data_IF_055015943554
#
_entry.id   IF_055015943554
#
_cell.length_a   1.000
_cell.length_b   1.000
_cell.length_c   1.000
_cell.angle_alpha   90.00
_cell.angle_beta   90.00
_cell.angle_gamma   90.00
#
_symmetry.space_group_name_H-M   'P 1'
#
loop_
_entity.id
_entity.type
_entity.pdbx_description
1 polymer ?
#
# COMPACT_ATOMS: atom_id res chain seq x y z
N UNK A 1 10.90 9.25 -9.16
CA UNK A 1 9.20 9.14 -9.26
C UNK A 1 8.58 9.84 -8.40
N UNK A 2 7.79 10.42 -8.28
CA UNK A 2 7.17 11.29 -7.33
C UNK A 2 6.38 10.33 -6.10
N UNK A 3 6.54 10.36 -5.10
CA UNK A 3 5.75 9.85 -3.77
C UNK A 3 4.28 9.86 -3.87
N UNK A 4 3.46 9.10 -4.37
CA UNK A 4 1.57 9.10 -4.23
C UNK A 4 0.93 9.04 -3.02
N UNK A 5 0.06 9.57 -2.64
CA UNK A 5 -0.54 9.16 -1.66
C UNK A 5 -0.21 8.69 -0.11
N UNK A 6 0.17 9.62 0.22
CA UNK A 6 1.25 9.48 1.33
C UNK A 6 -0.36 9.29 2.59
N UNK A 7 0.05 7.97 3.57
CA UNK A 7 -0.61 8.08 4.53
C UNK A 7 0.46 7.94 5.82
N UNK A 8 0.38 8.43 6.97
CA UNK A 8 1.04 8.03 8.28
C UNK A 8 0.33 6.87 8.92
N UNK A 9 0.76 5.93 9.39
CA UNK A 9 0.21 5.24 10.61
C UNK A 9 -0.36 5.76 11.50
N UNK A 10 -1.51 5.60 11.83
CA UNK A 10 -2.51 5.79 13.66
C UNK A 10 -1.69 6.25 14.60
N UNK A 11 -0.30 5.39 14.85
CA UNK A 11 0.81 5.47 16.05
C UNK A 11 1.90 7.16 15.55
N UNK A 12 2.01 7.26 14.16
CA UNK A 12 2.78 8.54 13.76
C UNK A 12 3.98 7.98 13.39
N UNK A 13 4.38 6.51 13.66
CA UNK A 13 5.76 5.56 13.61
C UNK A 13 5.96 5.19 11.97
N UNK A 14 4.90 4.83 11.31
CA UNK A 14 5.01 4.39 9.60
C UNK A 14 4.46 5.56 8.82
N UNK A 15 4.92 5.78 7.53
CA UNK A 15 4.07 6.37 6.53
C UNK A 15 4.13 5.50 5.20
N UNK A 16 3.09 5.00 5.07
CA UNK A 16 2.97 4.29 3.74
C UNK A 16 2.74 5.21 2.56
N UNK A 17 3.25 4.64 1.23
CA UNK A 17 3.26 5.70 0.12
C UNK A 17 2.71 4.70 -1.35
N UNK A 18 2.92 5.55 -2.32
CA UNK A 18 2.57 4.89 -3.16
C UNK A 18 4.18 5.48 -4.47
N UNK A 19 4.60 4.63 -5.05
CA UNK A 19 5.45 4.73 -6.17
C UNK A 19 5.40 3.86 -7.00
N UNK A 20 6.15 4.90 -8.42
CA UNK A 20 6.44 4.06 -9.99
C UNK A 20 7.47 4.07 -10.29
N UNK A 21 8.30 2.99 -9.59
CA UNK A 21 9.89 2.92 -9.78
C UNK A 21 9.57 1.55 -11.15
N UNK A 22 9.32 1.29 -11.47
CA UNK A 22 9.29 -0.19 -12.48
C UNK A 22 7.94 0.13 -13.59
N UNK A 23 7.03 1.24 -13.90
CA UNK A 23 6.39 1.67 -14.63
C UNK A 23 4.81 1.39 -14.12
N UNK A 24 4.72 0.66 -13.11
CA UNK A 24 3.64 0.39 -12.06
C UNK A 24 3.28 0.83 -10.82
N UNK A 25 2.83 1.57 -10.23
CA UNK A 25 2.17 2.07 -9.22
C UNK A 25 2.63 0.62 -8.01
N UNK A 26 3.60 1.02 -7.07
CA UNK A 26 3.63 -0.35 -6.13
C UNK A 26 3.40 0.43 -4.35
N UNK A 27 2.91 0.09 -3.94
CA UNK A 27 2.96 0.26 -2.32
C UNK A 27 4.45 -0.15 -1.36
N UNK A 28 4.41 0.76 -0.35
CA UNK A 28 5.69 0.69 0.47
C UNK A 28 5.37 1.79 1.44
N UNK A 29 6.11 1.22 2.63
CA UNK A 29 6.24 1.51 3.65
C UNK A 29 7.17 1.81 4.58
N UNK A 30 7.68 3.34 4.82
CA UNK A 30 8.61 3.51 5.94
C UNK A 30 8.72 3.63 7.00
N UNK A 31 9.50 3.00 8.02
CA UNK A 31 9.56 3.34 9.42
C UNK A 31 10.47 4.53 9.34
N UNK A 32 9.33 5.89 10.42
CA UNK A 32 10.26 6.96 10.51
C UNK A 32 11.02 7.11 11.22
N UNK A 33 11.25 6.23 12.04
CA UNK A 33 12.52 6.26 13.24
C UNK A 33 13.76 5.74 12.27
N UNK A 34 13.80 4.64 11.81
CA UNK A 34 14.78 4.16 11.34
C UNK A 34 15.06 4.91 9.86
N UNK A 35 14.24 4.82 9.17
CA UNK A 35 14.45 5.46 7.89
C UNK A 35 14.43 4.48 6.48
N UNK A 36 14.11 2.96 7.40
CA UNK A 36 14.26 1.31 7.00
C UNK A 36 12.61 1.47 5.97
N UNK A 37 12.78 1.53 4.24
CA UNK A 37 11.59 1.02 3.44
C UNK A 37 11.47 -0.16 2.83
N UNK A 38 10.06 -0.92 3.61
CA UNK A 38 9.75 -2.17 3.11
C UNK A 38 8.95 -1.79 1.25
N UNK A 39 9.58 -2.31 0.53
CA UNK A 39 8.30 -2.89 -0.51
C UNK A 39 6.52 -3.94 0.03
N UNK A 40 5.36 -3.69 -0.19
CA UNK A 40 4.60 -4.27 -0.23
C UNK A 40 3.61 -5.04 -1.40
N UNK A 41 4.18 -4.46 -2.10
CA UNK A 41 3.74 -4.61 -3.96
C UNK A 41 4.47 -4.57 -4.93
N UNK A 42 5.04 -6.28 -5.37
CA UNK A 42 5.86 -6.04 -6.46
C UNK A 42 5.74 -6.35 -8.13
N UNK A 43 4.24 -6.75 -8.34
CA UNK A 43 3.50 -7.23 -9.33
C UNK A 43 3.08 -5.28 -10.50
N UNK A 44 2.98 -6.42 -11.60
CA UNK A 44 2.80 -4.84 -12.68
C UNK A 44 1.49 -4.61 -12.91
N UNK A 45 0.50 -4.58 -12.00
CA UNK A 45 -0.55 -4.25 -11.34
C UNK A 45 -0.31 -2.85 -10.76
N UNK A 46 -1.19 -1.93 -10.64
CA UNK A 46 -1.68 -0.61 -10.12
C UNK A 46 -1.92 -0.50 -8.65
N UNK A 47 -0.90 -0.98 -7.48
CA UNK A 47 -1.57 -0.52 -6.22
C UNK A 47 -1.23 0.57 -5.76
N UNK A 48 -2.01 1.57 -5.30
CA UNK A 48 -2.06 2.94 -4.89
C UNK A 48 -2.90 3.49 -3.54
N UNK A 49 -2.92 4.58 -3.50
CA UNK A 49 -4.09 5.02 -2.49
C UNK A 49 -4.23 4.18 -0.85
N UNK A 50 -3.07 3.64 -0.02
CA UNK A 50 -2.79 3.27 1.03
C UNK A 50 -3.70 4.17 1.76
N UNK A 51 -4.70 3.58 2.57
CA UNK A 51 -5.09 4.08 4.03
C UNK A 51 -4.48 3.13 4.96
N UNK A 52 -4.13 3.12 6.04
CA UNK A 52 -4.25 2.11 7.45
C UNK A 52 -5.12 2.14 8.18
N UNK A 53 -5.34 0.91 8.74
CA UNK A 53 -6.40 0.48 9.85
C UNK A 53 -6.21 1.04 10.88
N UNK A 54 -7.28 0.69 11.80
CA UNK A 54 -6.90 1.49 13.11
C UNK A 54 -5.63 0.77 14.13
N UNK A 55 -5.53 -0.57 13.73
CA UNK A 55 -4.32 -1.44 14.52
C UNK A 55 -3.01 -1.00 13.76
N UNK A 56 -2.99 -0.15 12.90
CA UNK A 56 -1.48 0.04 12.54
C UNK A 56 -0.74 -0.77 12.10
N UNK A 57 -1.26 -2.12 11.28
CA UNK A 57 -0.52 -3.19 11.19
C UNK A 57 -1.54 -3.66 9.70
N UNK A 58 -2.19 -3.41 8.84
CA UNK A 58 -2.43 -3.22 7.57
C UNK A 58 -3.00 -2.04 7.07
N UNK A 59 -2.97 -2.22 6.00
CA UNK A 59 -3.23 -1.30 5.20
C UNK A 59 -4.37 -1.52 4.35
N UNK A 60 -5.51 -0.98 3.77
CA UNK A 60 -6.48 -0.70 2.70
C UNK A 60 -5.94 -0.17 1.34
N UNK A 61 -6.27 -0.65 0.14
CA UNK A 61 -5.40 -0.04 -1.15
C UNK A 61 -6.13 -0.56 -1.89
N UNK A 62 -5.80 0.37 -2.87
CA UNK A 62 -6.90 0.43 -4.48
C UNK A 62 -6.14 -0.75 -5.24
N UNK A 63 -6.49 -1.72 -5.87
CA UNK A 63 -5.73 -2.32 -6.92
C UNK A 63 -6.50 -2.55 -8.12
N UNK A 64 -5.53 -2.96 -8.85
CA UNK A 64 -6.55 -3.10 -10.23
C UNK A 64 -6.34 -4.89 -10.85
N UNK A 65 -5.51 -5.18 -9.81
CA UNK A 65 -5.03 -6.93 -9.82
C UNK A 65 -6.09 -7.71 -10.42
N UNK A 66 -7.37 -7.83 -10.00
CA UNK A 66 -8.81 -8.36 -10.46
C UNK A 66 -9.03 -7.43 -11.84
N UNK A 67 -8.28 -6.64 -12.68
CA UNK A 67 -8.86 -6.11 -14.01
C UNK A 67 -9.46 -4.85 -13.92
N UNK A 68 -10.55 -4.91 -12.94
CA UNK A 68 -10.86 -3.48 -12.39
C UNK A 68 -10.91 -3.14 -11.05
N UNK A 69 -10.58 -1.45 -11.10
CA UNK A 69 -9.99 -1.15 -9.54
C UNK A 69 -11.00 -1.57 -8.53
N UNK A 70 -10.01 -1.95 -7.69
CA UNK A 70 -10.99 -2.72 -5.88
C UNK A 70 -10.11 -2.66 -5.24
N UNK A 71 -10.76 -2.45 -3.76
CA UNK A 71 -10.09 -2.73 -2.17
C UNK A 71 -10.05 -3.65 -2.06
N UNK A 72 -8.11 -4.22 -1.41
CA UNK A 72 -7.52 -4.45 -0.67
C UNK A 72 -7.01 -4.76 0.25
N UNK A 73 -6.72 -5.34 1.29
CA UNK A 73 -5.82 -5.56 2.19
C UNK A 73 -4.61 -6.00 2.17
N UNK A 74 -3.89 -5.26 2.86
CA UNK A 74 -2.33 -6.70 2.57
C UNK A 74 -1.56 -5.77 4.16
N UNK A 75 -0.93 -6.97 4.80
CA UNK A 75 -0.21 -6.91 6.38
C UNK A 75 1.12 -4.90 5.73
N UNK A 76 1.57 -4.48 6.49
CA UNK A 76 2.26 -3.85 6.89
C UNK A 76 3.82 -3.96 6.93
N UNK A 77 3.91 -4.90 7.00
CA UNK A 77 4.66 -6.44 6.67
C UNK A 77 5.28 -6.85 5.25
N UNK A 78 4.34 -7.03 4.95
CA UNK A 78 4.16 -7.36 3.62
C UNK A 78 3.27 -8.95 3.61
N UNK A 79 3.44 -9.57 2.34
CA UNK A 79 2.57 -10.79 2.27
C UNK A 79 1.60 -10.70 1.16
N UNK A 80 0.54 -11.87 1.12
CA UNK A 80 -0.50 -11.72 0.43
C UNK A 80 -1.12 -11.05 0.70
N UNK A 81 -1.95 -9.88 -0.57
CA UNK A 81 -2.86 -8.97 -0.58
C UNK A 81 -4.42 -9.52 -0.11
N UNK A 82 -5.49 -9.49 0.03
CA UNK A 82 -6.88 -9.84 0.10
C UNK A 82 -7.51 -8.69 -0.29
N UNK A 83 -8.24 -9.36 -0.97
CA UNK A 83 -10.05 -8.29 -2.00
C UNK A 83 -10.32 -8.19 -1.04
N UNK A 84 -11.18 -7.17 -0.80
CA UNK A 84 -12.20 -6.67 0.27
C UNK A 84 -13.41 -6.07 -0.44
N UNK A 85 -13.89 -5.99 -1.96
CA UNK A 85 -14.58 -5.87 -2.30
C UNK A 85 -14.93 -6.03 -3.88
N UNK A 86 -15.63 -6.53 -4.94
CA UNK A 86 -16.29 -7.29 -5.94
C UNK A 86 -16.50 -7.03 -6.83
N UNK A 87 -17.58 -5.94 -6.49
CA UNK A 87 -18.85 -5.21 -7.48
C UNK A 87 -18.50 -3.87 -7.39
N UNK A 88 -18.48 -3.43 -8.83
CA UNK A 88 -18.35 -1.73 -9.44
C UNK A 88 -18.55 -1.64 -10.58
#
# INVERSE_FOLDING_TARGET
APIRCPAFSPDGSKLAFALSKSGSLNLYVMNLGSGQITQLTDGRNNNTEPTWFPDGQSLAFTSDQGGRPQIYKISASGGAAQRLTWEG
#
